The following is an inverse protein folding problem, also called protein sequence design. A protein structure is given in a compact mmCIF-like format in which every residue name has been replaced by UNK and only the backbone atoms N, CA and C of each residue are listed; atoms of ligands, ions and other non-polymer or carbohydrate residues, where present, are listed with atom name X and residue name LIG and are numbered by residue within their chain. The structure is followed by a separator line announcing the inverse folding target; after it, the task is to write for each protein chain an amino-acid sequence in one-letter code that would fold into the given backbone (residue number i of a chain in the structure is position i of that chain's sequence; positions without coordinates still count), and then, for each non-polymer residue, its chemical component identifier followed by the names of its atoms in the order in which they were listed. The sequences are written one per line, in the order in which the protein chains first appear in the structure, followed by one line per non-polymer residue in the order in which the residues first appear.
data_IF_693265685857
#
_entry.id   IF_693265685857
#
_cell.length_a   1.000
_cell.length_b   1.000
_cell.length_c   1.000
_cell.angle_alpha   90.00
_cell.angle_beta   90.00
_cell.angle_gamma   90.00
#
_symmetry.space_group_name_H-M   'P 1'
#
loop_
_entity.id
_entity.type
_entity.pdbx_description
1 polymer ?
#
# COMPACT_ATOMS: atom_id res chain seq x y z
N UNK A 1 -10.56 2.05 14.91
CA UNK A 1 -10.98 1.51 13.47
C UNK A 1 -12.13 2.43 13.04
N UNK A 2 -12.94 2.57 11.56
CA UNK A 2 -13.80 2.96 11.59
C UNK A 2 -14.88 2.41 11.61
N UNK A 3 -15.83 2.76 11.60
CA UNK A 3 -17.04 2.44 11.16
C UNK A 3 -17.10 1.57 10.44
N UNK A 4 -18.15 -0.16 10.26
CA UNK A 4 -18.12 -0.90 8.90
C UNK A 4 -19.22 -0.16 7.90
N UNK A 5 -19.30 1.23 7.47
CA UNK A 5 -19.62 1.80 6.73
C UNK A 5 -18.58 2.68 5.65
N UNK A 6 -17.46 3.06 6.65
CA UNK A 6 -16.59 3.63 6.20
C UNK A 6 -15.18 2.82 5.60
N UNK A 7 -15.21 1.28 5.73
CA UNK A 7 -14.62 0.49 4.82
C UNK A 7 -14.92 -0.38 3.86
N UNK A 8 -13.62 0.47 2.98
CA UNK A 8 -13.52 0.66 1.35
C UNK A 8 -12.80 -0.57 0.96
N UNK A 9 -11.85 -1.30 1.93
CA UNK A 9 -11.18 -2.08 1.12
C UNK A 9 -11.02 -3.14 2.30
N UNK A 10 -11.13 -4.67 1.57
CA UNK A 10 -11.11 -5.57 2.73
C UNK A 10 -9.55 -6.45 2.06
N UNK A 11 -8.61 -6.35 3.29
CA UNK A 11 -7.62 -7.23 2.63
C UNK A 11 -8.10 -8.58 3.36
N UNK A 12 -7.62 -9.92 2.62
CA UNK A 12 -7.62 -11.32 3.08
C UNK A 12 -6.29 -11.98 3.20
N UNK A 13 -5.59 -11.91 4.46
CA UNK A 13 -4.47 -12.61 4.00
C UNK A 13 -4.75 -14.29 4.15
N UNK A 14 -3.89 -15.17 4.10
CA UNK A 14 -3.93 -16.09 3.54
C UNK A 14 -4.25 -16.98 5.84
N UNK A 15 -3.39 -16.69 6.19
CA UNK A 15 -3.69 -16.84 7.40
C UNK A 15 -2.70 -16.07 8.70
N UNK A 16 -2.74 -16.06 9.86
CA UNK A 16 -2.28 -15.43 10.75
C UNK A 16 -0.73 -15.83 10.80
N UNK A 17 0.90 -15.77 10.87
CA UNK A 17 1.96 -15.73 11.57
C UNK A 17 2.35 -16.00 12.48
N UNK A 18 3.97 -16.32 12.32
CA UNK A 18 3.89 -16.81 14.31
C UNK A 18 4.06 -15.65 15.17
N UNK A 19 3.86 -15.62 16.06
CA UNK A 19 4.25 -14.77 17.16
C UNK A 19 5.15 -14.29 17.27
N UNK A 20 5.62 -12.93 17.29
CA UNK A 20 6.52 -12.20 17.93
C UNK A 20 7.45 -12.79 18.84
N UNK A 21 8.67 -12.93 19.09
CA UNK A 21 9.52 -13.53 20.24
C UNK A 21 9.20 -12.78 21.30
N UNK A 22 8.73 -11.51 21.82
CA UNK A 22 8.49 -10.92 22.79
C UNK A 22 7.07 -10.59 22.81
N UNK A 23 6.07 -11.08 22.02
CA UNK A 23 4.81 -10.64 21.99
C UNK A 23 4.11 -11.44 23.21
N UNK A 24 3.53 -10.84 24.07
CA UNK A 24 2.72 -11.59 24.85
C UNK A 24 1.39 -10.37 25.38
N UNK A 25 -0.24 -11.32 25.62
CA UNK A 25 -0.99 -10.82 25.66
C UNK A 25 -1.89 -10.83 26.89
N UNK A 26 -1.26 -10.90 28.39
CA UNK A 26 -1.47 -11.38 29.40
C UNK A 26 -1.41 -10.06 30.27
N UNK A 27 -1.91 -9.37 29.61
CA UNK A 27 -1.45 -8.01 30.18
C UNK A 27 -2.35 -7.30 31.75
N UNK A 28 -3.60 -7.49 32.18
CA UNK A 28 -4.41 -8.21 33.10
C UNK A 28 -4.92 -9.53 33.26
N UNK A 29 -4.61 -10.56 32.14
CA UNK A 29 -5.29 -11.92 32.28
C UNK A 29 -7.14 -12.09 31.95
N UNK A 30 -7.78 -11.02 32.14
CA UNK A 30 -9.26 -10.38 31.43
C UNK A 30 -9.01 -10.63 29.76
N UNK A 31 -10.19 -11.24 29.69
CA UNK A 31 -10.76 -11.00 28.08
C UNK A 31 -10.78 -9.35 27.29
N UNK A 32 -11.02 -8.51 28.27
CA UNK A 32 -10.90 -7.32 27.57
C UNK A 32 -9.58 -7.12 28.03
N UNK A 33 -8.59 -7.16 28.58
CA UNK A 33 -7.05 -6.66 28.38
C UNK A 33 -6.55 -7.53 27.42
N UNK A 34 -6.94 -8.68 27.35
CA UNK A 34 -6.25 -9.35 26.14
C UNK A 34 -6.66 -8.87 25.21
N UNK A 35 -8.07 -8.59 24.54
CA UNK A 35 -8.37 -7.64 23.23
C UNK A 35 -7.83 -6.48 23.19
N UNK A 36 -7.72 -5.96 24.17
CA UNK A 36 -6.89 -3.96 24.34
C UNK A 36 -5.35 -4.56 23.92
N UNK A 37 -4.90 -5.52 24.79
CA UNK A 37 -3.27 -5.74 24.01
C UNK A 37 -3.39 -6.32 22.70
N UNK A 38 -3.45 -7.12 22.10
CA UNK A 38 -3.66 -7.67 20.61
C UNK A 38 -4.12 -6.59 19.68
N UNK A 39 -4.88 -5.33 20.22
CA UNK A 39 -5.50 -4.84 19.40
C UNK A 39 -4.51 -3.59 19.28
N UNK A 40 -3.65 -3.31 20.18
CA UNK A 40 -2.55 -2.22 20.21
C UNK A 40 -1.41 -2.92 19.76
N UNK A 41 -1.07 -4.47 20.60
CA UNK A 41 0.20 -4.49 19.69
C UNK A 41 0.06 -4.63 17.90
N UNK A 42 -1.58 -4.65 17.31
CA UNK A 42 -1.64 -5.35 15.91
C UNK A 42 -1.12 -3.90 14.85
N UNK A 43 -1.83 -2.95 15.86
CA UNK A 43 -1.48 -1.30 15.48
C UNK A 43 -0.43 -0.90 15.22
N UNK A 44 0.29 -1.08 16.91
CA UNK A 44 1.79 -0.72 16.28
C UNK A 44 2.93 -1.12 15.68
N UNK A 45 2.65 -2.89 15.28
CA UNK A 45 2.80 -3.70 14.06
C UNK A 45 3.04 -2.58 12.52
N UNK A 46 1.62 -2.26 12.44
CA UNK A 46 1.37 -1.78 11.44
C UNK A 46 1.96 -0.45 11.33
N UNK A 47 1.80 -0.16 12.04
CA UNK A 47 1.97 1.51 12.07
C UNK A 47 3.07 1.83 12.31
N UNK A 48 4.00 0.99 12.77
CA UNK A 48 5.51 0.94 12.41
C UNK A 48 6.25 0.32 11.26
N UNK A 49 5.76 -0.72 10.87
CA UNK A 49 6.09 -1.34 9.27
C UNK A 49 7.17 -2.57 10.23
N UNK A 50 6.62 -3.30 11.50
CA UNK A 50 7.80 -3.74 12.51
C UNK A 50 8.44 -5.09 11.54
N UNK A 51 7.79 -5.65 10.64
CA UNK A 51 8.62 -6.62 9.36
C UNK A 51 8.30 -5.89 8.30
N UNK A 52 8.67 -7.39 7.47
CA UNK A 52 8.39 -6.92 6.18
C UNK A 52 7.33 -7.06 5.66
N UNK A 53 6.14 -8.30 5.89
CA UNK A 53 4.78 -7.91 5.57
C UNK A 53 4.00 -6.90 6.42
N UNK A 54 4.55 -5.77 7.54
CA UNK A 54 3.43 -4.76 7.73
C UNK A 54 4.51 -3.60 7.18
N UNK A 55 5.40 -3.43 6.36
CA UNK A 55 5.58 -2.52 5.79
C UNK A 55 4.99 -2.99 4.18
N UNK A 56 5.05 -3.98 3.44
CA UNK A 56 4.36 -4.08 2.12
C UNK A 56 2.88 -4.27 2.09
N UNK A 57 1.98 -4.47 3.66
CA UNK A 57 0.66 -4.08 3.86
C UNK A 57 0.49 -2.34 3.62
N UNK A 58 1.59 -1.66 4.40
CA UNK A 58 2.01 -0.07 4.27
C UNK A 58 1.79 0.53 3.09
N UNK A 59 2.50 0.20 1.86
CA UNK A 59 3.09 0.02 0.94
C UNK A 59 1.56 0.02 0.15
N UNK A 60 1.25 -1.09 0.02
CA UNK A 60 -0.38 -1.52 -0.37
C UNK A 60 -1.33 -0.13 -0.23
N UNK A 61 -1.59 -0.45 1.24
CA UNK A 61 -2.48 1.21 1.78
C UNK A 61 -1.78 2.31 0.78
N UNK A 62 -0.34 2.66 0.85
CA UNK A 62 -0.29 3.69 0.26
C UNK A 62 -0.21 4.12 -0.96
N UNK A 63 -0.54 2.80 -1.71
CA UNK A 63 -1.25 2.88 -3.61
C UNK A 63 -2.69 3.33 -3.52
N UNK A 64 -3.31 2.83 -2.22
CA UNK A 64 -4.96 2.77 -2.25
C UNK A 64 -5.24 4.32 -1.84
N UNK A 65 -4.85 5.20 -1.04
CA UNK A 65 -4.91 6.00 -0.14
C UNK A 65 -4.05 7.14 -0.30
N UNK A 66 -3.68 7.79 -0.99
CA UNK A 66 -2.40 8.75 -0.72
C UNK A 66 -2.57 9.84 0.22
N UNK A 67 -1.26 10.38 0.58
CA UNK A 67 -1.43 11.61 1.60
C UNK A 67 -2.14 11.57 2.71
N UNK A 68 -2.92 10.15 2.82
CA UNK A 68 -4.01 9.88 4.14
C UNK A 68 -2.71 9.73 5.42
N UNK A 69 -3.12 9.89 6.80
CA UNK A 69 -2.66 9.31 7.64
C UNK A 69 -2.63 7.84 7.92
N UNK A 70 -1.78 7.28 8.46
CA UNK A 70 -2.13 5.60 8.90
C UNK A 70 -3.41 5.25 9.14
N UNK A 71 -3.58 6.14 10.32
CA UNK A 71 -5.45 6.29 11.23
C UNK A 71 -6.20 5.93 9.53
N UNK A 72 -6.33 6.96 8.92
CA UNK A 72 -7.05 7.87 8.03
C UNK A 72 -7.24 6.24 6.80
N UNK A 73 -6.28 6.21 6.89
CA UNK A 73 -5.89 4.74 5.87
C UNK A 73 -6.63 3.07 6.43
N UNK A 74 -6.10 2.91 7.89
CA UNK A 74 -6.98 2.27 8.57
C UNK A 74 -8.02 2.27 9.03
N UNK A 75 -8.63 3.24 9.19
CA UNK A 75 -10.63 3.18 8.82
C UNK A 75 -11.40 3.03 8.22
N UNK A 76 -10.63 3.41 6.69
CA UNK A 76 -11.34 2.72 5.33
C UNK A 76 -10.89 1.03 5.29
N UNK A 77 -9.67 0.89 5.39
CA UNK A 77 -9.37 -0.77 5.35
C UNK A 77 -9.72 -1.58 7.17
N UNK A 78 -10.20 -3.07 6.68
CA UNK A 78 -10.18 -4.07 6.69
C UNK A 78 -9.43 -4.98 6.64
N UNK A 79 -8.73 -5.78 7.78
CA UNK A 79 -7.29 -6.69 7.29
C UNK A 79 -7.74 -7.85 7.92
N UNK A 80 -7.88 -9.36 7.86
CA UNK A 80 -8.43 -10.30 7.87
C UNK A 80 -7.52 -11.64 7.49
N UNK A 81 -7.59 -12.75 7.99
CA UNK A 81 -7.12 -13.92 7.52
C UNK A 81 -8.00 -14.95 7.00
N UNK A 82 -8.31 -15.70 5.55
CA UNK A 82 -8.79 -16.90 5.46
C UNK A 82 -9.01 -17.78 6.04
N UNK A 83 -8.15 -17.85 7.07
CA UNK A 83 -8.61 -19.20 8.51
C UNK A 83 -7.56 -18.29 9.90
N UNK A 84 -8.45 -18.35 10.22
CA UNK A 84 -8.09 -17.55 12.19
C UNK A 84 -7.33 -18.67 13.26
N UNK A 85 -6.98 -20.13 12.55
CA UNK A 85 -6.08 -20.97 13.55
C UNK A 85 -4.45 -20.58 12.50
N UNK A 86 -3.44 -20.62 13.66
CA UNK A 86 -2.45 -20.77 12.97
C UNK A 86 -2.30 -22.31 12.80
N UNK A 87 -1.67 -22.77 11.75
CA UNK A 87 -1.06 -23.93 11.46
C UNK A 87 0.16 -24.35 12.12
N UNK A 88 0.27 -26.18 12.83
CA UNK A 88 1.52 -26.17 13.55
C UNK A 88 3.08 -25.54 12.86
N UNK A 89 2.98 -25.10 11.75
CA UNK A 89 4.36 -24.17 11.69
C UNK A 89 3.85 -23.35 10.59
N UNK A 90 3.95 -22.21 10.62
CA UNK A 90 3.91 -20.94 9.39
C UNK A 90 4.05 -21.48 8.29
N UNK A 91 2.90 -21.07 7.61
CA UNK A 91 2.70 -21.49 6.00
C UNK A 91 2.63 -22.90 5.53
N UNK A 92 2.08 -23.70 6.90
CA UNK A 92 1.96 -24.85 6.55
C UNK A 92 0.65 -25.16 5.98
N UNK A 93 0.64 -26.40 5.55
CA UNK A 93 -1.06 -26.79 5.28
C UNK A 93 -2.19 -26.50 6.27
N UNK A 94 -3.32 -26.52 6.08
CA UNK A 94 -4.80 -26.70 6.77
C UNK A 94 -5.44 -27.47 6.58
N UNK A 95 -6.26 -28.24 6.78
CA UNK A 95 -6.91 -29.21 6.27
C UNK A 95 -8.15 -28.58 5.84
N UNK A 96 -8.73 -29.20 4.49
CA UNK A 96 -9.97 -28.53 3.93
C UNK A 96 -10.84 -28.43 4.70
N UNK A 97 -11.28 -29.43 5.91
CA UNK A 97 -12.01 -29.20 6.81
C UNK A 97 -12.32 -28.23 7.77
N UNK A 98 -10.95 -27.75 8.17
CA UNK A 98 -10.68 -26.85 9.11
C UNK A 98 -10.63 -25.50 8.12
N UNK A 99 -10.49 -25.17 7.02
CA UNK A 99 -10.51 -23.90 5.92
C UNK A 99 -12.21 -23.79 6.17
N UNK A 100 -12.58 -24.80 5.47
CA UNK A 100 -14.10 -24.72 5.38
C UNK A 100 -15.12 -24.00 7.05
N UNK A 101 -14.43 -25.00 7.49
CA UNK A 101 -15.39 -24.24 8.98
C UNK A 101 -14.85 -22.92 9.53
N UNK A 102 -13.37 -22.71 9.37
CA UNK A 102 -13.12 -20.96 9.15
C UNK A 102 -13.99 -20.03 8.61
N UNK A 103 -13.67 -20.31 7.26
CA UNK A 103 -14.52 -19.45 6.56
C UNK A 103 -16.12 -19.25 6.75
N UNK A 104 -17.08 -20.32 7.25
CA UNK A 104 -18.41 -20.87 7.47
C UNK A 104 -18.83 -20.10 8.76
N UNK A 105 -18.05 -19.98 9.39
CA UNK A 105 -17.86 -19.15 11.10
C UNK A 105 -17.40 -18.03 11.45
N UNK A 106 -16.31 -17.38 10.67
CA UNK A 106 -16.13 -16.49 10.78
C UNK A 106 -16.01 -15.58 9.51
N UNK A 107 -15.04 -15.83 8.63
CA UNK A 107 -14.70 -15.28 7.06
C UNK A 107 -15.95 -14.45 6.24
N UNK A 108 -17.10 -15.38 6.44
CA UNK A 108 -18.10 -15.37 5.27
C UNK A 108 -19.11 -13.84 6.05
N UNK A 109 -19.25 -14.22 7.38
CA UNK A 109 -20.16 -13.43 8.31
C UNK A 109 -19.37 -11.76 8.73
N UNK A 110 -18.20 -12.02 8.53
CA UNK A 110 -17.37 -10.58 8.67
C UNK A 110 -17.66 -10.07 7.36
N UNK A 111 -17.06 -10.27 6.28
CA UNK A 111 -17.44 -9.98 4.58
C UNK A 111 -18.85 -9.44 5.08
N UNK A 112 -19.48 -9.91 5.23
CA UNK A 112 -21.23 -9.50 5.38
C UNK A 112 -21.17 -8.31 5.85
N UNK A 113 -20.51 -7.90 6.64
CA UNK A 113 -20.20 -6.41 7.39
C UNK A 113 -19.81 -5.67 6.34
N UNK A 114 -19.31 -5.63 5.58
CA UNK A 114 -18.78 -4.79 4.37
C UNK A 114 -19.18 -4.73 3.23
N UNK A 115 -20.13 -4.66 2.66
CA UNK A 115 -21.38 -4.65 1.50
C UNK A 115 -20.68 -4.06 0.45
N UNK A 116 -20.28 -2.77 0.83
CA UNK A 116 -19.68 -1.89 -0.17
C UNK A 116 -18.13 -2.06 -0.49
N UNK A 117 -17.46 -2.70 0.15
CA UNK A 117 -15.82 -2.94 0.02
C UNK A 117 -15.22 -3.76 -1.14
N UNK A 118 -14.40 -3.64 -1.54
CA UNK A 118 -13.67 -4.10 -2.51
C UNK A 118 -13.05 -5.20 -1.58
N UNK A 119 -13.32 -6.11 -2.05
CA UNK A 119 -12.64 -7.69 -1.21
C UNK A 119 -10.86 -8.28 -1.94
N UNK A 120 -10.13 -8.32 -1.66
CA UNK A 120 -8.67 -8.35 -2.15
C UNK A 120 -8.21 -10.20 -1.52
N UNK A 121 -8.18 -10.74 -2.78
CA UNK A 121 -7.26 -11.92 -2.16
C UNK A 121 -5.34 -11.46 -1.69
N UNK A 122 -4.83 -11.92 -1.08
CA UNK A 122 -3.16 -11.53 -0.60
C UNK A 122 -2.86 -12.88 -1.08
N UNK A 123 -2.12 -13.46 -2.43
CA UNK A 123 -1.94 -14.50 -2.86
C UNK A 123 -2.68 -15.22 -2.77
N UNK A 124 -2.22 -16.41 -3.94
CA UNK A 124 -2.79 -17.65 -4.15
C UNK A 124 -3.76 -19.08 -2.89
N UNK A 125 -3.07 -18.61 -1.79
CA UNK A 125 -3.78 -19.49 -0.93
C UNK A 125 -4.78 -18.71 -0.68
N UNK A 126 -4.88 -17.74 -0.06
CA UNK A 126 -6.38 -16.93 0.25
C UNK A 126 -7.04 -16.62 -0.86
N UNK A 127 -6.72 -16.80 -2.37
CA UNK A 127 -7.57 -16.79 -3.24
C UNK A 127 -8.07 -18.04 -3.53
N UNK A 128 -7.44 -19.29 -3.17
CA UNK A 128 -8.11 -20.77 -3.23
C UNK A 128 -9.01 -20.52 -2.02
N UNK A 129 -8.75 -19.88 -1.00
CA UNK A 129 -9.62 -20.65 -0.21
C UNK A 129 -10.89 -19.68 0.12
N UNK A 130 -11.19 -18.30 -0.06
CA UNK A 130 -12.14 -17.41 -0.64
C UNK A 130 -12.70 -18.08 -1.75
N UNK A 131 -12.55 -18.77 -3.08
CA UNK A 131 -13.19 -19.55 -4.22
C UNK A 131 -14.00 -20.60 -3.65
N UNK A 132 -13.32 -21.72 -2.52
CA UNK A 132 -13.52 -22.70 -2.03
C UNK A 132 -15.01 -22.33 -0.96
N UNK A 133 -14.93 -21.19 -0.47
CA UNK A 133 -15.74 -20.56 0.49
C UNK A 133 -16.85 -20.10 -0.14
N UNK A 134 -17.09 -20.40 -1.34
CA UNK A 134 -18.53 -19.63 -2.32
C UNK A 134 -18.16 -18.08 -2.70
N UNK A 135 -17.20 -17.55 -2.17
CA UNK A 135 -17.03 -15.95 -1.88
C UNK A 135 -16.76 -15.58 -3.77
N UNK A 136 -17.19 -14.71 -4.18
CA UNK A 136 -17.51 -14.15 -5.64
C UNK A 136 -17.01 -12.97 -5.87
N UNK A 137 -16.87 -12.23 -6.94
CA UNK A 137 -16.82 -10.51 -6.86
C UNK A 137 -14.97 -10.23 -6.41
N UNK A 138 -14.68 -11.17 -5.96
CA UNK A 138 -13.18 -10.49 -4.75
C UNK A 138 -11.65 -10.34 -6.33
N UNK A 139 -11.13 -9.72 -5.82
CA UNK A 139 -9.57 -9.29 -6.59
C UNK A 139 -8.66 -9.90 -5.93
N UNK A 140 -7.62 -9.87 -6.90
CA UNK A 140 -6.50 -10.82 -6.91
C UNK A 140 -5.45 -9.76 -6.56
N UNK A 141 -4.35 -9.63 -5.30
CA UNK A 141 -3.25 -9.73 -5.45
C UNK A 141 -2.09 -10.49 -5.12
N UNK A 142 -0.53 -10.44 -5.57
CA UNK A 142 0.11 -10.96 -4.79
C UNK A 142 0.60 -10.53 -3.22
N UNK A 143 0.88 -11.79 -2.22
CA UNK A 143 1.23 -11.80 -1.18
C UNK A 143 2.35 -10.70 -1.19
N UNK A 144 1.69 -10.10 -0.08
CA UNK A 144 2.77 -9.03 0.77
C UNK A 144 3.42 -9.50 1.81
N UNK A 145 3.34 -11.06 1.89
CA UNK A 145 4.80 -11.70 2.81
C UNK A 145 5.12 -12.74 1.91
N UNK A 146 6.69 -13.12 2.37
CA UNK A 146 7.32 -13.63 1.82
C UNK A 146 6.87 -15.50 1.41
N UNK A 147 7.03 -16.11 0.69
CA UNK A 147 8.04 -15.88 -0.64
C UNK A 147 7.38 -14.77 -2.08
N UNK A 148 5.94 -14.62 -1.74
CA UNK A 148 5.26 -13.83 -2.97
C UNK A 148 5.43 -12.81 -2.83
N UNK A 149 5.74 -11.42 -1.78
CA UNK A 149 6.18 -10.08 -2.13
C UNK A 149 7.45 -10.09 -2.65
N UNK A 150 8.49 -11.06 -2.87
CA UNK A 150 9.64 -10.96 -3.44
C UNK A 150 9.49 -10.60 -4.94
N UNK A 151 8.59 -10.99 -5.67
CA UNK A 151 8.48 -10.63 -6.88
C UNK A 151 8.36 -9.33 -7.45
N UNK A 152 8.99 -8.87 -8.68
CA UNK A 152 8.78 -7.65 -8.78
C UNK A 152 7.16 -7.13 -9.30
N UNK A 153 6.58 -7.90 -9.67
CA UNK A 153 5.05 -8.08 -9.68
C UNK A 153 4.38 -8.24 -8.88
N UNK A 154 4.84 -8.33 -7.43
CA UNK A 154 3.86 -7.88 -6.58
C UNK A 154 3.29 -6.44 -6.16
N UNK A 155 4.63 -5.61 -6.24
CA UNK A 155 4.34 -4.05 -6.10
C UNK A 155 3.17 -3.54 -7.32
N UNK A 156 3.41 -4.09 -8.55
CA UNK A 156 2.70 -3.72 -10.16
C UNK A 156 0.99 -4.24 -9.32
N UNK A 157 1.16 -5.61 -8.79
CA UNK A 157 -0.31 -5.92 -8.35
C UNK A 157 -0.76 -5.00 -7.31
N UNK A 158 -0.33 -4.40 -6.68
CA UNK A 158 -0.53 -3.91 -5.35
C UNK A 158 -1.18 -1.65 -6.10
N UNK A 159 0.12 -1.89 -6.70
CA UNK A 159 -0.74 -0.70 -7.76
C UNK A 159 -1.91 -0.35 -8.87
N UNK A 160 -2.20 -1.78 -8.92
CA UNK A 160 -3.53 -2.17 -9.85
C UNK A 160 -4.66 -2.03 -8.60
N UNK A 161 -4.34 -2.99 -7.30
CA UNK A 161 -5.74 -2.23 -6.80
C UNK A 161 -5.95 -0.76 -5.94
N UNK A 162 -5.39 0.13 -6.03
CA UNK A 162 -4.77 1.30 -5.72
C UNK A 162 -5.80 2.06 -6.87
N UNK A 163 -5.32 1.33 -8.04
CA UNK A 163 -6.07 2.70 -8.97
C UNK A 163 -7.42 1.79 -9.06
N UNK A 164 -7.57 0.72 -8.66
CA UNK A 164 -9.32 -0.06 -8.74
C UNK A 164 -9.64 0.69 -7.45
N UNK A 165 -9.33 1.18 -6.27
CA UNK A 165 -9.71 1.44 -5.38
C UNK A 165 -10.25 3.46 -5.55
N UNK A 166 -9.14 3.87 -6.28
CA UNK A 166 -9.22 5.09 -6.60
C UNK A 166 -10.86 5.56 -8.02
N UNK A 167 -10.69 4.52 -8.94
CA UNK A 167 -11.60 4.64 -9.62
C UNK A 167 -13.50 4.13 -9.22
N UNK A 168 -13.17 3.57 -7.85
CA UNK A 168 -14.17 3.71 -7.24
C UNK A 168 -15.20 3.85 -6.25
N UNK A 169 -14.45 4.56 -5.63
CA UNK A 169 -14.47 5.36 -4.09
C UNK A 169 -14.01 7.06 -4.40
N UNK A 170 -13.26 7.09 -5.49
CA UNK A 170 -12.77 8.64 -5.30
C UNK A 170 -13.57 9.19 -6.58
N UNK A 171 -15.22 9.17 -6.24
CA UNK A 171 -16.41 10.48 -7.02
C UNK A 171 -16.01 11.31 -6.76
N UNK A 172 -15.09 11.78 -5.71
CA UNK A 172 -15.24 13.40 -5.30
C UNK A 172 -13.89 13.84 -6.08
N UNK A 173 -13.89 15.01 -6.88
CA UNK A 173 -12.62 15.55 -7.23
C UNK A 173 -12.06 16.06 -5.80
N UNK A 174 -10.64 16.00 -5.21
CA UNK A 174 -10.52 16.43 -4.66
C UNK A 174 -11.04 18.03 -4.85
N UNK A 175 -11.67 18.78 -3.70
CA UNK A 175 -12.01 20.21 -3.79
C UNK A 175 -10.82 20.75 -3.26
N UNK A 176 -10.66 21.98 -4.35
CA UNK A 176 -9.37 22.72 -4.82
C UNK A 176 -9.01 23.11 -3.81
N UNK A 177 -9.39 23.34 -2.28
CA UNK A 177 -9.52 24.03 -1.17
C UNK A 177 -8.37 23.26 0.05
N UNK A 178 -8.21 21.87 -0.17
CA UNK A 178 -6.98 21.63 0.43
C UNK A 178 -5.37 21.07 -0.08
N UNK A 179 -5.31 21.83 -1.93
CA UNK A 179 -4.29 21.88 -2.42
C UNK A 179 -3.27 22.53 -1.25
N UNK A 180 -1.90 21.59 -0.55
CA UNK A 180 -0.87 21.98 0.32
C UNK A 180 -0.41 22.40 -0.73
N UNK A 181 0.68 23.68 -1.20
CA UNK A 181 1.42 23.81 -2.26
C UNK A 181 2.70 22.91 -1.05
N UNK A 182 3.24 21.90 -2.21
CA UNK A 182 4.63 21.00 -2.33
C UNK A 182 5.46 21.83 -2.46
N UNK A 183 6.25 22.52 -1.75
CA UNK A 183 7.64 23.59 -2.25
C UNK A 183 8.70 22.06 -2.00
N UNK A 184 8.46 20.81 -3.58
CA UNK A 184 9.95 20.50 -3.62
C UNK A 184 11.36 21.27 -3.85
N UNK A 185 12.46 21.15 -3.01
CA UNK A 185 13.92 21.97 -3.55
C UNK A 185 14.57 20.40 -4.22
N UNK A 186 14.07 21.09 -5.68
CA UNK A 186 15.00 20.04 -6.38
C UNK A 186 16.41 20.62 -6.95
N UNK A 187 17.45 19.73 -6.82
CA UNK A 187 18.54 20.00 -6.99
C UNK A 187 19.36 19.27 -8.03
N UNK A 188 19.72 20.36 -9.03
CA UNK A 188 20.10 19.88 -10.40
C UNK A 188 21.64 19.59 -10.79
N UNK A 189 22.27 18.91 -10.99
CA UNK A 189 23.79 18.96 -11.31
C UNK A 189 23.44 18.96 -12.64
N UNK A 190 24.43 19.79 -13.19
CA UNK A 190 24.76 20.45 -15.12
C UNK A 190 25.76 20.38 -15.09
N UNK A 191 26.44 19.60 -15.85
CA UNK A 191 27.79 19.53 -16.31
C UNK A 191 27.73 20.38 -17.84
N UNK A 192 28.49 21.08 -18.01
CA UNK A 192 28.39 22.53 -19.07
C UNK A 192 29.83 21.61 -19.60
N UNK A 193 29.84 22.14 -21.51
CA UNK A 193 30.87 21.54 -21.79
C UNK A 193 32.31 22.59 -22.04
N UNK A 194 33.22 21.71 -21.57
CA UNK A 194 34.76 22.97 -21.35
C UNK A 194 34.60 23.27 -20.11
N UNK A 195 33.88 22.93 -19.03
CA UNK A 195 34.47 23.15 -17.32
C UNK A 195 34.14 21.91 -17.08
N UNK A 196 35.44 21.40 -16.50
CA UNK A 196 35.46 19.97 -15.58
C UNK A 196 34.54 20.06 -13.95
N UNK A 197 33.79 20.96 -13.92
CA UNK A 197 33.17 21.17 -12.67
C UNK A 197 31.68 21.13 -13.01
N UNK A 198 30.67 20.62 -12.11
CA UNK A 198 29.71 20.34 -12.17
C UNK A 198 28.96 21.21 -11.66
N UNK A 199 27.98 22.67 -12.00
CA UNK A 199 27.42 23.34 -11.40
C UNK A 199 26.39 23.38 -10.83
N UNK A 200 25.82 23.47 -9.73
CA UNK A 200 24.47 23.14 -8.64
C UNK A 200 23.71 24.60 -9.39
N UNK A 201 22.37 23.77 -9.46
CA UNK A 201 21.41 25.08 -10.10
C UNK A 201 20.32 24.54 -8.55
N UNK A 202 19.96 25.24 -7.83
CA UNK A 202 18.54 25.40 -6.79
C UNK A 202 17.80 25.90 -7.61
N UNK A 203 16.58 25.24 -7.79
CA UNK A 203 15.65 25.74 -8.25
C UNK A 203 14.55 25.69 -7.44
N UNK A 204 13.65 26.47 -6.41
CA UNK A 204 12.51 26.33 -5.80
C UNK A 204 11.17 27.05 -6.17
N UNK A 205 10.44 26.41 -6.81
CA UNK A 205 9.30 26.74 -6.97
C UNK A 205 7.95 25.72 -6.46
N UNK A 206 6.78 26.22 -6.29
CA UNK A 206 5.71 25.49 -6.09
C UNK A 206 5.08 25.02 -7.16
N UNK A 207 5.29 23.44 -7.00
CA UNK A 207 4.82 23.00 -8.19
C UNK A 207 3.37 22.52 -8.11
N UNK A 208 2.43 22.79 -8.78
CA UNK A 208 1.13 22.85 -8.79
C UNK A 208 1.38 20.90 -10.28
N UNK A 209 -0.07 20.32 -10.11
CA UNK A 209 -0.10 19.07 -10.93
C UNK A 209 0.01 20.02 -12.25
N UNK A 210 1.21 19.17 -13.11
CA UNK A 210 1.35 19.53 -14.36
C UNK A 210 2.25 20.61 -14.86
N UNK A 211 2.64 21.14 -13.86
CA UNK A 211 4.48 22.05 -13.66
C UNK A 211 5.41 21.69 -14.13
N UNK A 212 5.88 22.24 -15.03
CA UNK A 212 7.29 21.80 -15.39
C UNK A 212 8.66 22.75 -15.31
N UNK A 213 9.66 22.34 -14.72
CA UNK A 213 10.52 23.19 -14.10
C UNK A 213 11.50 23.03 -15.98
N UNK A 214 12.14 24.41 -16.51
CA UNK A 214 13.14 23.76 -17.69
C UNK A 214 13.82 24.89 -17.58
N UNK A 215 15.13 24.02 -17.65
CA UNK A 215 16.32 24.84 -17.54
C UNK A 215 16.72 25.00 -18.77
N UNK A 216 17.55 26.61 -19.29
CA UNK A 216 17.77 27.18 -20.07
C UNK A 216 19.20 27.28 -20.47
N UNK A 217 20.09 27.30 -21.24
CA UNK A 217 21.24 28.16 -21.69
C UNK A 217 21.34 28.75 -22.83
N UNK A 218 20.41 30.36 -22.96
CA UNK A 218 20.52 31.31 -23.91
C UNK A 218 19.22 30.83 -24.28
N UNK A 219 18.87 30.47 -25.64
CA UNK A 219 17.46 30.11 -25.87
C UNK A 219 17.02 28.73 -26.47
N UNK A 220 18.09 27.56 -25.38
CA UNK A 220 18.38 26.59 -25.42
C UNK A 220 17.92 25.75 -24.45
N UNK A 221 17.04 24.87 -24.47
CA UNK A 221 16.46 24.29 -23.40
C UNK A 221 17.68 22.84 -22.94
N UNK A 222 18.14 22.82 -22.05
CA UNK A 222 18.93 22.10 -21.56
C UNK A 222 18.67 20.83 -21.01
N UNK A 223 17.52 21.23 -19.77
CA UNK A 223 16.32 19.87 -18.99
C UNK A 223 15.32 20.32 -18.89
N UNK A 224 14.11 19.23 -19.15
CA UNK A 224 13.02 19.71 -18.54
C UNK A 224 12.94 18.73 -16.87
N UNK A 225 11.96 19.29 -16.54
CA UNK A 225 11.37 18.35 -15.09
C UNK A 225 10.07 18.27 -14.91
N UNK A 226 9.46 17.07 -15.07
CA UNK A 226 7.67 16.96 -14.66
C UNK A 226 8.09 16.34 -13.23
N UNK A 227 6.60 16.12 -12.34
CA UNK A 227 6.68 15.48 -11.54
C UNK A 227 7.15 13.71 -11.49
N UNK A 228 6.54 13.57 -12.74
CA UNK A 228 6.68 12.37 -13.05
C UNK A 228 7.97 11.96 -14.27
N UNK A 229 8.70 12.77 -14.65
CA UNK A 229 9.63 12.23 -15.72
C UNK A 229 10.55 13.66 -15.25
N UNK A 230 11.90 13.05 -15.44
CA UNK A 230 13.25 13.82 -16.05
C UNK A 230 13.56 13.82 -17.52
N UNK A 231 13.29 14.68 -18.34
CA UNK A 231 14.03 14.41 -19.80
C UNK A 231 14.93 15.20 -20.12
N UNK A 232 16.29 14.55 -20.02
CA UNK A 232 17.63 15.45 -20.57
C UNK A 232 17.76 15.37 -22.39
N UNK A 233 17.64 16.20 -22.58
CA UNK A 233 17.74 16.62 -23.91
C UNK A 233 19.30 16.68 -24.20
N UNK A 234 20.05 16.48 -24.42
CA UNK A 234 21.76 16.01 -25.13
C UNK A 234 21.16 16.13 -26.28
N UNK A 235 21.22 17.46 -27.39
CA UNK A 235 21.73 17.43 -28.64
C UNK A 235 22.88 17.77 -29.20
N UNK A 236 23.94 16.73 -29.74
CA UNK A 236 25.26 17.46 -30.29
C UNK A 236 24.48 18.58 -31.24
N UNK A 237 24.93 19.95 -31.40
CA UNK A 237 24.61 20.60 -32.41
C UNK A 237 25.18 20.02 -34.17
N UNK A 238 24.33 20.04 -34.48
CA UNK A 238 24.22 19.89 -36.18
C UNK A 238 25.64 20.53 -36.38
N UNK A 239 26.74 19.84 -36.96
CA UNK A 239 28.21 20.18 -37.60
C UNK A 239 26.98 20.83 -39.08
N UNK A 240 27.57 21.91 -39.21
CA UNK A 240 27.53 23.07 -40.25
C UNK A 240 29.02 23.23 -40.88
#
# INVERSE_FOLDING_TARGET
MGTPEEVQLVLVCAEPGDPHEAESHAEDGSPEGRFTSVTRYAWDCFSTGKDLFHRNVRELLNCCWPGLSFEAQMRKTWITDSVLCSASKEGGPVSGRIERECATRFLVPQLKQFPGAVIVALGRKAERRLARAGITGFEFALSVAPPGCNRAAARESWARIGALIWSRFDKEEPTLSARREIVATITVYVKLKGDDFAKSIAASEAIDDGASLTIRDGDRVVARFTIERVEHWYSEPLQS
#
